data_IF_938047704532
#
_entry.id   IF_938047704532
#
_cell.length_a   1.000
_cell.length_b   1.000
_cell.length_c   1.000
_cell.angle_alpha   90.00
_cell.angle_beta   90.00
_cell.angle_gamma   90.00
#
_symmetry.space_group_name_H-M   'P 1'
#
loop_
_entity.id
_entity.type
_entity.pdbx_description
1 polymer ?
#
# COMPACT_ATOMS: atom_id res chain seq x y z
N UNK A 1 -14.96 1.37 -19.80
CA UNK A 1 -15.56 0.86 -18.75
C UNK A 1 -15.75 1.87 -17.55
N UNK A 2 -16.54 1.69 -16.96
CA UNK A 2 -17.30 3.11 -16.18
C UNK A 2 -17.07 2.66 -14.62
N UNK A 3 -15.80 3.09 -14.33
CA UNK A 3 -15.78 2.36 -13.11
C UNK A 3 -16.62 2.32 -12.00
N UNK A 4 -17.59 4.16 -11.85
CA UNK A 4 -18.81 3.90 -11.22
C UNK A 4 -19.72 3.11 -11.18
N UNK A 5 -20.21 2.64 -12.37
CA UNK A 5 -21.51 1.61 -12.54
C UNK A 5 -20.81 0.13 -11.67
N UNK A 6 -19.98 0.15 -12.08
CA UNK A 6 -19.60 -1.25 -11.45
C UNK A 6 -19.37 -2.17 -9.51
N UNK A 7 -19.16 -0.80 -9.41
CA UNK A 7 -19.41 -0.72 -7.53
C UNK A 7 -21.04 -1.01 -7.06
N UNK A 8 -22.00 -0.04 -7.94
CA UNK A 8 -23.04 0.49 -7.83
C UNK A 8 -24.07 -1.46 -7.86
N UNK A 9 -23.28 -2.45 -8.06
CA UNK A 9 -23.81 -3.70 -8.76
C UNK A 9 -23.00 -4.81 -7.52
N UNK A 10 -22.03 -3.85 -6.85
CA UNK A 10 -21.39 -5.27 -5.15
C UNK A 10 -22.47 -4.75 -4.01
N UNK A 11 -23.00 -3.77 -4.01
CA UNK A 11 -23.71 -3.05 -3.10
C UNK A 11 -24.88 -3.91 -2.89
N UNK A 12 -25.64 -4.31 -3.95
CA UNK A 12 -26.80 -4.92 -3.89
C UNK A 12 -27.29 -6.46 -2.97
N UNK A 13 -25.96 -7.49 -3.13
CA UNK A 13 -26.05 -8.64 -2.89
C UNK A 13 -25.53 -9.50 -1.78
N UNK A 14 -24.73 -8.52 -0.57
CA UNK A 14 -23.92 -9.34 0.33
C UNK A 14 -23.75 -8.71 1.50
N UNK A 15 -24.22 -7.51 2.18
CA UNK A 15 -24.21 -6.67 2.99
C UNK A 15 -25.41 -6.41 4.01
N UNK A 16 -25.87 -7.45 4.27
CA UNK A 16 -26.63 -6.86 6.31
C UNK A 16 -26.00 -6.35 7.22
N UNK A 17 -25.24 -6.26 6.77
CA UNK A 17 -23.80 -5.48 8.41
C UNK A 17 -24.38 -3.80 7.97
N UNK A 18 -24.80 -3.26 9.16
CA UNK A 18 -25.70 -1.62 9.54
C UNK A 18 -24.34 -1.02 9.02
N UNK A 19 -23.27 -1.66 9.29
CA UNK A 19 -21.83 -0.89 9.00
C UNK A 19 -21.22 -0.45 8.10
N UNK A 20 -20.58 0.68 7.35
CA UNK A 20 -19.75 0.62 6.11
C UNK A 20 -18.66 0.08 5.76
N UNK A 21 -18.40 -0.48 5.08
CA UNK A 21 -16.86 -1.27 4.54
C UNK A 21 -15.70 -0.35 5.02
N UNK A 22 -14.55 -0.17 5.33
CA UNK A 22 -13.35 0.46 5.76
C UNK A 22 -12.78 0.45 4.53
N UNK A 23 -12.30 1.75 4.04
CA UNK A 23 -11.47 1.96 2.81
C UNK A 23 -10.23 2.81 2.94
N UNK A 24 -9.04 3.12 2.64
CA UNK A 24 -7.80 3.67 2.36
C UNK A 24 -7.87 4.73 1.61
N UNK A 25 -7.97 6.31 1.91
CA UNK A 25 -8.15 7.63 1.12
C UNK A 25 -6.67 7.36 0.04
N UNK A 26 -6.87 7.83 -1.50
CA UNK A 26 -5.62 8.19 -1.91
C UNK A 26 -4.11 9.04 -1.21
N UNK A 27 -4.60 10.01 -0.09
CA UNK A 27 -4.06 10.91 0.24
C UNK A 27 -3.06 9.74 1.31
N UNK A 28 -4.26 8.86 2.57
CA UNK A 28 -3.78 8.03 3.30
C UNK A 28 -3.08 6.86 2.87
N UNK A 29 -3.20 6.52 1.75
CA UNK A 29 -2.12 5.79 0.78
C UNK A 29 -0.72 6.45 0.39
N UNK A 30 -0.75 7.62 0.12
CA UNK A 30 0.26 8.57 0.13
C UNK A 30 1.04 8.46 1.24
N UNK A 31 0.58 8.61 2.36
CA UNK A 31 0.98 8.72 3.84
C UNK A 31 1.90 7.23 3.92
N UNK A 32 0.97 6.49 3.45
CA UNK A 32 1.99 5.34 3.89
C UNK A 32 3.07 4.80 3.10
N UNK A 33 2.94 5.68 1.78
CA UNK A 33 4.13 5.39 1.16
C UNK A 33 5.13 6.10 1.46
N UNK A 34 5.03 7.33 2.38
CA UNK A 34 6.02 8.23 2.60
C UNK A 34 6.44 7.62 3.63
N UNK A 35 6.05 7.27 4.58
CA UNK A 35 6.41 6.96 6.05
C UNK A 35 6.78 5.28 6.32
N UNK A 36 5.75 4.19 5.63
CA UNK A 36 5.80 2.83 5.59
C UNK A 36 6.95 2.23 4.43
N UNK A 37 7.00 2.98 2.93
CA UNK A 37 7.37 2.83 2.21
C UNK A 37 7.28 1.76 0.99
N UNK A 38 7.29 1.13 0.41
CA UNK A 38 6.79 0.22 -0.68
C UNK A 38 5.94 -0.70 0.26
N UNK A 39 6.35 -1.37 1.08
CA UNK A 39 5.25 -2.27 2.11
C UNK A 39 4.24 -1.88 2.66
N UNK A 40 4.16 -0.92 2.61
CA UNK A 40 2.87 0.29 3.58
C UNK A 40 2.02 0.45 2.41
N UNK A 41 2.61 0.99 0.98
CA UNK A 41 1.66 0.80 0.23
C UNK A 41 1.19 -0.30 -0.66
N UNK A 42 2.35 -1.18 -0.26
CA UNK A 42 1.27 -2.44 -1.08
C UNK A 42 0.24 -3.08 -0.24
N UNK A 43 0.10 -2.99 1.04
CA UNK A 43 -0.76 -3.63 2.27
C UNK A 43 -1.80 -2.83 1.77
N UNK A 44 -2.17 -1.22 2.01
CA UNK A 44 -3.14 -0.59 1.39
C UNK A 44 -3.99 -0.56 0.70
N UNK A 45 -2.90 -0.61 -0.26
CA UNK A 45 -3.36 -0.90 -1.80
C UNK A 45 -4.34 -2.78 -1.85
N UNK A 46 -3.73 -3.37 -1.39
CA UNK A 46 -4.15 -4.50 -1.25
C UNK A 46 -5.40 -5.02 -0.52
N UNK A 47 -5.82 -3.77 0.48
CA UNK A 47 -6.28 -3.78 1.82
C UNK A 47 -7.80 -3.11 0.91
N UNK A 48 -7.60 -2.16 -0.07
CA UNK A 48 -8.47 -1.45 -0.70
C UNK A 48 -9.33 -2.63 -1.78
N UNK A 49 -8.61 -3.35 -2.53
CA UNK A 49 -9.09 -4.37 -3.78
C UNK A 49 -9.68 -5.03 -2.57
N UNK A 50 -9.29 -6.02 -1.26
CA UNK A 50 -9.82 -6.93 -0.45
C UNK A 50 -11.67 -6.13 -0.22
N UNK A 51 -11.51 -5.06 0.07
CA UNK A 51 -12.37 -3.92 0.51
C UNK A 51 -13.65 -4.11 -0.59
N UNK A 52 -13.16 -4.25 -1.64
CA UNK A 52 -13.93 -3.76 -2.91
C UNK A 52 -14.38 -5.58 -3.76
N UNK A 53 -13.93 -6.74 -3.18
CA UNK A 53 -14.54 -7.39 -3.01
C UNK A 53 -13.64 -8.12 -4.87
N UNK A 54 -12.38 -7.30 -5.28
CA UNK A 54 -11.51 -7.44 -6.41
C UNK A 54 -10.56 -8.54 -6.00
N UNK A 55 -10.74 -9.50 -6.95
CA UNK A 55 -9.93 -10.53 -6.35
C UNK A 55 -8.54 -10.69 -7.44
N UNK A 56 -9.24 -10.02 -8.28
CA UNK A 56 -8.33 -10.08 -9.86
C UNK A 56 -7.06 -8.91 -9.26
N UNK A 57 -7.68 -7.47 -8.85
CA UNK A 57 -7.00 -6.53 -8.32
C UNK A 57 -6.12 -7.05 -6.96
N UNK A 58 -6.40 -7.80 -6.26
CA UNK A 58 -5.41 -8.53 -4.63
C UNK A 58 -4.44 -9.29 -5.36
N UNK A 59 -4.73 -10.29 -5.97
CA UNK A 59 -3.64 -11.29 -7.00
C UNK A 59 -2.70 -10.06 -8.09
N UNK A 60 -3.16 -9.19 -8.90
CA UNK A 60 -2.16 -8.55 -9.00
C UNK A 60 -1.43 -7.37 -8.10
N UNK A 61 -2.05 -7.13 -7.24
CA UNK A 61 -1.55 -6.37 -5.95
C UNK A 61 0.22 -7.09 -5.29
N UNK A 62 -0.50 -8.58 -5.35
CA UNK A 62 0.46 -9.29 -4.69
C UNK A 62 1.51 -9.38 -5.28
N UNK A 63 1.21 -10.12 -6.84
CA UNK A 63 2.38 -10.62 -7.52
C UNK A 63 3.17 -9.66 -7.91
N UNK A 64 2.41 -8.26 -8.60
CA UNK A 64 3.52 -6.88 -9.39
C UNK A 64 4.00 -6.29 -8.12
N UNK A 65 3.49 -6.20 -7.20
CA UNK A 65 3.55 -5.26 -6.16
C UNK A 65 4.74 -5.79 -5.10
N UNK A 66 4.63 -7.32 -4.72
CA UNK A 66 5.84 -8.00 -4.17
C UNK A 66 7.19 -7.58 -5.03
N UNK A 67 6.93 -8.63 -6.09
CA UNK A 67 7.91 -8.31 -7.19
C UNK A 67 8.63 -7.04 -7.35
N UNK A 68 7.91 -6.49 -7.95
CA UNK A 68 8.79 -4.13 -7.48
C UNK A 68 9.17 -4.20 -6.27
N UNK A 69 8.63 -4.12 -5.54
CA UNK A 69 9.17 -3.70 -4.32
C UNK A 69 10.62 -4.49 -3.66
N UNK A 70 10.61 -6.14 -4.04
CA UNK A 70 11.85 -6.72 -4.21
C UNK A 70 12.59 -6.35 -5.18
N UNK A 71 12.53 -6.09 -5.96
CA UNK A 71 13.64 -5.62 -7.24
C UNK A 71 14.29 -4.24 -6.51
N UNK A 72 13.47 -3.44 -6.16
CA UNK A 72 13.47 -2.09 -6.04
C UNK A 72 14.55 -2.02 -4.20
N UNK A 73 14.17 -2.93 -3.49
CA UNK A 73 14.71 -3.41 -2.22
C UNK A 73 16.19 -3.48 -2.18
N UNK A 74 16.09 -4.56 -3.33
CA UNK A 74 17.75 -5.70 -3.51
C UNK A 74 18.37 -3.96 -4.42
N UNK A 75 17.75 -3.66 -5.46
CA UNK A 75 18.45 -2.18 -6.32
C UNK A 75 19.29 -0.94 -5.40
N UNK A 76 18.29 -0.62 -4.15
CA UNK A 76 19.05 0.03 -3.32
C UNK A 76 19.96 -0.69 -2.70
N UNK A 77 20.11 -1.81 -2.23
CA UNK A 77 21.11 -2.39 -1.12
C UNK A 77 22.56 -2.91 -1.84
N UNK A 78 22.41 -2.29 -3.58
CA UNK A 78 23.87 -2.46 -4.41
C UNK A 78 23.93 -1.05 -4.52
N UNK A 79 23.10 -0.30 -4.81
CA UNK A 79 22.93 1.41 -5.27
C UNK A 79 22.89 2.13 -4.14
N UNK A 80 24.26 2.34 -3.29
CA UNK A 80 24.28 3.28 -2.47
C UNK A 80 24.08 4.79 -2.31
N UNK A 81 23.55 5.40 -3.87
CA UNK A 81 23.03 6.85 -4.32
C UNK A 81 22.07 7.03 -3.72
N UNK A 82 21.72 8.30 -2.30
CA UNK A 82 20.65 8.81 -1.64
C UNK A 82 19.34 9.16 -2.93
N UNK A 83 20.00 9.70 -4.11
CA UNK A 83 19.39 10.08 -5.05
C UNK A 83 18.10 9.20 -5.90
N UNK A 84 19.31 7.42 -5.86
CA UNK A 84 18.01 6.63 -6.27
C UNK A 84 16.99 6.31 -4.80
N UNK A 85 17.03 6.08 -4.00
CA UNK A 85 16.07 6.15 -2.51
C UNK A 85 14.76 6.86 -3.09
N UNK A 86 15.80 8.44 -3.04
CA UNK A 86 14.59 9.75 -3.28
C UNK A 86 13.83 9.23 -4.50
N UNK A 87 14.24 9.16 -5.52
CA UNK A 87 13.29 8.26 -7.07
C UNK A 87 12.35 7.40 -7.00
N UNK A 88 12.89 6.35 -5.97
CA UNK A 88 11.94 5.45 -6.25
C UNK A 88 10.76 5.89 -4.96
N UNK A 89 11.05 6.27 -4.23
CA UNK A 89 10.00 7.04 -3.24
C UNK A 89 8.76 7.99 -4.36
N UNK A 90 9.34 8.93 -4.62
CA UNK A 90 8.76 9.52 -5.39
C UNK A 90 7.29 8.73 -6.56
N UNK A 91 8.31 7.75 -7.42
CA UNK A 91 7.78 6.71 -8.10
C UNK A 91 6.14 6.22 -7.33
N UNK A 92 6.94 5.44 -6.58
CA UNK A 92 5.67 5.13 -5.44
C UNK A 92 4.38 5.94 -5.08
N UNK A 93 4.75 7.13 -5.01
CA UNK A 93 3.76 8.18 -4.76
C UNK A 93 3.05 8.66 -5.55
N UNK A 94 3.47 8.62 -7.26
CA UNK A 94 2.70 8.70 -8.16
C UNK A 94 2.31 7.40 -8.62
N UNK A 95 2.36 6.38 -8.48
CA UNK A 95 2.18 5.05 -8.99
C UNK A 95 0.87 4.75 -7.81
N UNK A 96 1.33 5.51 -6.65
CA UNK A 96 -0.35 4.95 -5.38
C UNK A 96 -1.40 6.12 -5.70
N UNK A 97 -1.24 7.26 -6.08
CA UNK A 97 -2.69 8.46 -6.71
C UNK A 97 -3.25 7.70 -7.65
N UNK A 98 -1.77 7.22 -9.02
CA UNK A 98 -2.53 6.55 -10.15
C UNK A 98 -3.63 5.35 -9.55
N UNK A 99 -3.28 4.03 -8.82
CA UNK A 99 -3.69 2.88 -8.36
C UNK A 99 -5.13 3.63 -7.80
N UNK A 100 -5.08 4.52 -7.29
CA UNK A 100 -6.27 4.66 -6.20
C UNK A 100 -6.95 5.18 -6.61
N UNK A 101 -6.84 6.55 -7.74
CA UNK A 101 -7.90 7.09 -8.32
C UNK A 101 -8.34 6.13 -9.55
N UNK A 102 -7.88 5.60 -10.51
CA UNK A 102 -7.87 4.99 -11.31
C UNK A 102 -8.62 3.70 -11.33
N UNK A 103 -8.29 2.81 -10.11
CA UNK A 103 -8.33 1.02 -9.96
C UNK A 103 -9.27 0.86 -8.59
N UNK A 104 -9.50 2.35 -7.57
CA UNK A 104 -10.15 1.90 -6.57
C UNK A 104 -11.27 3.22 -6.47
N UNK A 105 -11.64 3.38 -5.41
CA UNK A 105 -12.55 4.70 -4.85
C UNK A 105 -11.57 5.65 -4.61
N UNK A 106 -12.09 6.98 -5.31
CA UNK A 106 -11.20 7.95 -4.93
C UNK A 106 -12.10 8.83 -3.44
N UNK A 107 -11.21 9.80 -2.82
CA UNK A 107 -11.91 9.98 -2.16
C UNK A 107 -13.57 10.46 -1.85
N UNK A 108 -13.63 11.22 -2.99
CA UNK A 108 -14.90 11.52 -3.35
C UNK A 108 -16.16 10.53 -3.26
N UNK A 109 -15.71 9.60 -4.22
CA UNK A 109 -16.92 8.78 -4.64
C UNK A 109 -16.98 7.48 -2.81
N UNK A 110 -15.82 7.66 -1.90
CA UNK A 110 -16.22 7.06 -0.46
C UNK A 110 -16.92 8.31 -0.20
N UNK A 111 -17.13 9.39 0.02
CA UNK A 111 -17.60 10.17 1.28
C UNK A 111 -18.93 10.42 0.28
N UNK A 112 -19.16 10.10 -0.53
CA UNK A 112 -20.76 10.04 -1.19
C UNK A 112 -21.74 8.89 -1.16
N UNK A 113 -20.81 7.47 -0.89
CA UNK A 113 -21.32 6.32 -0.80
C UNK A 113 -21.66 6.17 0.18
N UNK A 114 -23.01 5.51 0.69
CA UNK A 114 -23.51 4.27 2.07
C UNK A 114 -22.77 3.21 2.45
N UNK A 115 -22.12 2.65 1.59
CA UNK A 115 -21.42 1.83 1.75
C UNK A 115 -20.16 1.42 2.03
N UNK A 116 -19.63 2.56 1.98
CA UNK A 116 -18.23 3.06 2.08
C UNK A 116 -17.52 3.88 3.10
N UNK A 117 -16.71 3.59 4.23
CA UNK A 117 -16.23 4.55 5.22
C UNK A 117 -14.64 4.61 5.32
N UNK A 118 -14.20 5.64 5.66
CA UNK A 118 -12.58 5.72 6.27
C UNK A 118 -11.96 5.10 7.06
N UNK A 119 -11.02 4.05 7.34
CA UNK A 119 -9.99 4.22 8.30
C UNK A 119 -9.53 5.43 8.80
N UNK A 120 -9.30 5.85 10.63
CA UNK A 120 -8.74 6.50 10.78
C UNK A 120 -7.46 6.66 10.17
N UNK A 121 -7.16 8.08 10.14
CA UNK A 121 -5.54 8.34 9.81
C UNK A 121 -4.32 8.29 11.34
N UNK A 122 -4.66 7.88 12.17
CA UNK A 122 -3.88 7.47 13.15
C UNK A 122 -3.61 5.85 12.88
N UNK A 123 -4.44 5.20 12.28
CA UNK A 123 -4.62 3.59 11.83
C UNK A 123 -3.20 3.78 10.78
N UNK A 124 -3.68 4.73 9.97
CA UNK A 124 -2.53 4.83 8.64
C UNK A 124 -1.12 5.18 9.83
N UNK A 125 -0.97 6.19 10.67
CA UNK A 125 0.45 6.14 10.59
C UNK A 125 1.16 5.11 11.54
N UNK A 126 0.60 4.27 12.55
CA UNK A 126 0.69 3.12 13.28
C UNK A 126 0.99 2.00 12.36
N UNK A 127 0.19 1.96 11.19
CA UNK A 127 0.50 0.57 10.43
C UNK A 127 1.57 0.91 9.74
N UNK A 128 2.18 2.66 8.87
CA UNK A 128 3.25 3.03 8.45
C UNK A 128 4.48 2.67 9.34
N UNK A 129 4.12 3.34 10.36
CA UNK A 129 5.49 2.96 11.18
C UNK A 129 5.88 1.44 11.77
N UNK A 130 4.94 0.56 11.62
CA UNK A 130 4.83 -1.03 11.70
C UNK A 130 5.91 -1.54 10.51
N UNK A 131 5.27 -1.13 9.00
CA UNK A 131 5.72 -1.35 7.76
C UNK A 131 7.09 -0.77 7.83
N UNK A 132 7.70 0.26 8.27
CA UNK A 132 8.83 0.99 8.48
C UNK A 132 9.91 0.21 9.12
N UNK A 133 9.59 -0.20 10.36
CA UNK A 133 10.30 -1.12 11.19
C UNK A 133 10.76 -2.21 10.60
N UNK A 134 9.41 -3.55 9.73
CA UNK A 134 9.55 -4.34 9.36
C UNK A 134 10.97 -4.27 7.83
N UNK A 135 11.04 -3.63 7.41
CA UNK A 135 11.64 -2.60 6.55
C UNK A 135 13.61 -2.59 6.60
N UNK A 136 13.41 -2.04 7.81
CA UNK A 136 13.89 -1.81 8.56
C UNK A 136 15.01 -3.06 8.85
N UNK A 137 14.52 -3.72 9.71
CA UNK A 137 14.49 -5.16 10.31
C UNK A 137 15.05 -5.96 8.79
N UNK A 138 14.31 -6.05 7.38
CA UNK A 138 14.58 -6.74 6.18
C UNK A 138 16.07 -6.23 6.02
N UNK A 139 16.42 -4.89 5.85
CA UNK A 139 17.70 -4.26 5.13
C UNK A 139 18.75 -4.17 6.01
N UNK A 140 18.37 -4.26 7.11
CA UNK A 140 19.67 -4.06 8.17
C UNK A 140 20.05 -5.07 8.88
N UNK A 141 18.88 -5.88 9.64
CA UNK A 141 18.70 -6.96 10.03
C UNK A 141 20.14 -8.01 9.62
N UNK A 142 20.25 -8.42 8.27
CA UNK A 142 21.45 -9.39 8.12
C UNK A 142 22.44 -8.91 7.84
N UNK A 143 22.95 -7.27 8.03
CA UNK A 143 24.05 -6.63 8.06
C UNK A 143 24.33 -6.82 9.80
N UNK A 144 23.56 -6.92 10.93
CA UNK A 144 23.87 -7.20 12.24
C UNK A 144 23.84 -8.37 12.84
N UNK A 145 23.12 -8.87 11.59
CA UNK A 145 23.70 -10.84 11.85
C UNK A 145 25.16 -11.47 11.26
N UNK A 146 25.95 -10.42 10.42
CA UNK A 146 26.78 -10.60 9.95
C UNK A 146 28.18 -10.20 11.31
N UNK A 147 27.39 -8.77 11.17
CA UNK A 147 28.65 -8.48 12.42
C UNK A 147 28.74 -9.36 13.59
N UNK A 148 27.46 -9.59 14.16
CA UNK A 148 27.79 -10.58 15.30
C UNK A 148 28.07 -11.54 14.77
N UNK A 149 28.40 -12.07 13.75
CA UNK A 149 29.01 -13.34 13.54
C UNK A 149 30.83 -12.80 13.35
N UNK A 150 30.99 -11.63 13.24
CA UNK A 150 32.35 -11.55 12.97
C UNK A 150 32.55 -11.43 11.04
N UNK A 151 31.93 -11.64 10.22
CA UNK A 151 31.83 -12.15 8.75
C UNK A 151 32.24 -10.72 7.97
N UNK A 152 32.01 -9.67 8.87
CA UNK A 152 32.26 -8.62 8.38
C UNK A 152 32.72 -7.45 9.69
N UNK A 153 34.19 -6.91 9.39
CA UNK A 153 34.93 -5.56 10.31
C UNK A 153 33.91 -4.57 10.43
#
# INVERSE_FOLDING_TARGET
MNIEADYKVIGDDKNTNCNPVKMYSPNQVVLSVFLGGPLGFLYLIYKNFESLNNENGKLKTILFGSAITYIITVSNLFNSGRIFASMTTVLFIFVSIYVTNNFQMNKRAIESSSDFDFHSNFRVILLSLFFMLISGILTVGPFLTMLSLDMIK
#
